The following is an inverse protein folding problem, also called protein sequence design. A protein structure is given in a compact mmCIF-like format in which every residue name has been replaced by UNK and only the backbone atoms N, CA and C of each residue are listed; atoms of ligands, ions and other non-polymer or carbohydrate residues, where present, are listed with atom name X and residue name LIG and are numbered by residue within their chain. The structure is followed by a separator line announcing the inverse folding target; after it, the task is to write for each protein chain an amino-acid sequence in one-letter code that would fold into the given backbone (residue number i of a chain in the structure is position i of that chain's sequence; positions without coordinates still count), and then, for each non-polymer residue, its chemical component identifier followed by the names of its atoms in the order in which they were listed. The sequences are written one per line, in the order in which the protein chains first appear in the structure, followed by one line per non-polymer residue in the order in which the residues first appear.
data_IF_150377447955
#
_entry.id   IF_150377447955
#
_cell.length_a   1.000
_cell.length_b   1.000
_cell.length_c   1.000
_cell.angle_alpha   90.00
_cell.angle_beta   90.00
_cell.angle_gamma   90.00
#
_symmetry.space_group_name_H-M   'P 1'
#
loop_
_entity.id
_entity.type
_entity.pdbx_description
1 polymer ?
#
# COMPACT_ATOMS: atom_id res chain seq x y z
N UNK A 1 -2.01 8.28 10.17
CA UNK A 1 -1.66 6.93 9.31
C UNK A 1 -1.50 7.45 7.93
N UNK A 2 -0.73 6.60 7.45
CA UNK A 2 -0.49 6.81 5.54
C UNK A 2 -0.50 5.24 4.82
N UNK A 3 -1.21 5.11 4.18
CA UNK A 3 -1.23 3.72 3.38
C UNK A 3 -0.21 3.99 1.69
N UNK A 4 1.15 3.67 1.90
CA UNK A 4 2.26 3.96 0.81
C UNK A 4 2.17 2.75 0.04
N UNK A 5 1.36 2.43 -1.40
CA UNK A 5 1.56 1.78 -2.51
C UNK A 5 2.74 1.53 -3.24
N UNK A 6 3.41 0.80 -3.10
CA UNK A 6 4.63 0.61 -3.69
C UNK A 6 4.11 -0.04 -5.40
N UNK A 7 4.80 0.79 -6.21
CA UNK A 7 4.31 0.11 -7.98
C UNK A 7 5.45 0.17 -9.13
N UNK A 8 5.45 -0.69 -9.81
CA UNK A 8 6.46 -1.21 -11.25
C UNK A 8 6.14 -0.60 -12.25
N UNK A 9 6.86 0.18 -13.19
CA UNK A 9 6.43 0.52 -14.40
C UNK A 9 6.29 -0.37 -15.17
N UNK A 10 4.69 -0.63 -16.03
CA UNK A 10 4.07 -1.45 -16.32
C UNK A 10 3.80 -2.51 -15.88
N UNK A 11 2.95 -2.31 -14.74
CA UNK A 11 2.25 -3.00 -13.42
C UNK A 11 1.18 -2.93 -14.03
N UNK A 12 0.25 -4.05 -14.73
CA UNK A 12 -0.81 -3.66 -14.76
C UNK A 12 -2.07 -3.79 -13.82
N UNK A 13 -1.61 -5.10 -12.88
CA UNK A 13 -2.44 -4.91 -11.39
C UNK A 13 -2.15 -3.80 -10.59
N UNK A 14 -1.42 -2.87 -10.32
CA UNK A 14 -0.66 -1.59 -9.70
C UNK A 14 -1.64 -0.39 -10.34
N UNK A 15 -1.90 -0.61 -11.52
CA UNK A 15 -2.67 0.42 -12.25
C UNK A 15 -4.17 0.32 -12.21
N UNK A 16 -4.62 -1.13 -11.96
CA UNK A 16 -5.91 -1.28 -11.90
C UNK A 16 -6.73 -1.37 -10.48
N UNK A 17 -5.41 -1.51 -9.59
CA UNK A 17 -5.90 -1.91 -8.23
C UNK A 17 -5.65 -0.42 -7.27
N UNK A 18 -4.69 0.02 -7.64
CA UNK A 18 -4.84 1.63 -7.29
C UNK A 18 -5.80 2.58 -6.94
N UNK A 19 -7.49 2.31 -7.81
CA UNK A 19 -8.52 3.17 -7.70
C UNK A 19 -8.98 2.73 -7.22
N UNK A 20 -9.37 1.44 -6.52
CA UNK A 20 -9.55 0.58 -5.38
C UNK A 20 -8.83 1.11 -4.15
N UNK A 21 -7.56 1.35 -4.12
CA UNK A 21 -6.82 1.21 -2.75
C UNK A 21 -7.07 3.04 -2.50
N UNK A 22 -7.15 3.77 -3.21
CA UNK A 22 -7.25 5.11 -2.96
C UNK A 22 -8.79 5.36 -2.01
N UNK A 23 -9.42 4.34 -3.03
CA UNK A 23 -11.09 4.43 -2.33
C UNK A 23 -11.38 4.15 -0.72
N UNK A 24 -10.54 3.32 -0.65
CA UNK A 24 -10.72 2.64 0.70
C UNK A 24 -9.86 3.39 1.77
N UNK A 25 -8.66 3.64 1.11
CA UNK A 25 -7.89 4.30 2.15
C UNK A 25 -8.58 6.20 2.30
N UNK A 26 -9.14 6.40 1.60
CA UNK A 26 -9.90 7.91 1.87
C UNK A 26 -11.47 7.71 2.92
N UNK A 27 -12.05 6.29 2.40
CA UNK A 27 -13.19 5.66 3.44
C UNK A 27 -12.49 5.48 5.05
N UNK A 28 -11.37 5.02 5.17
CA UNK A 28 -10.18 4.77 6.12
C UNK A 28 -9.91 5.68 6.70
N UNK A 29 -10.39 7.32 6.24
CA UNK A 29 -9.49 8.57 6.34
C UNK A 29 -7.65 8.54 6.68
N UNK A 30 -6.97 7.69 5.98
CA UNK A 30 -5.75 7.37 5.56
C UNK A 30 -5.54 8.35 4.53
N UNK A 31 -4.32 9.00 4.69
CA UNK A 31 -3.50 9.65 3.65
C UNK A 31 -2.80 8.23 2.73
N UNK A 32 -3.08 8.51 1.03
CA UNK A 32 -2.67 7.48 0.18
C UNK A 32 -1.50 8.38 -0.41
N UNK A 33 0.00 7.31 -0.60
CA UNK A 33 0.64 7.37 -1.69
C UNK A 33 0.93 6.46 -2.07
N UNK A 34 1.68 7.18 -3.54
CA UNK A 34 2.20 6.09 -4.38
C UNK A 34 3.76 6.41 -4.44
N UNK A 35 4.64 5.03 -4.58
CA UNK A 35 5.87 5.14 -4.73
C UNK A 35 6.42 4.52 -5.90
N UNK A 36 7.13 4.35 -7.09
CA UNK A 36 8.03 3.74 -7.97
C UNK A 36 9.23 3.49 -7.42
N UNK A 37 8.66 1.79 -7.57
CA UNK A 37 10.10 1.08 -7.32
C UNK A 37 11.48 1.64 -8.01
N UNK A 38 11.17 2.21 -9.58
CA UNK A 38 12.83 2.70 -9.47
C UNK A 38 13.59 3.73 -8.78
N UNK A 39 12.57 4.25 -8.29
CA UNK A 39 12.63 5.63 -7.26
C UNK A 39 13.36 5.00 -5.84
N UNK A 40 13.58 3.85 -5.69
CA UNK A 40 13.28 2.86 -4.13
C UNK A 40 14.95 2.45 -4.13
N UNK A 41 15.84 3.12 -3.01
CA UNK A 41 16.78 2.26 -2.90
C UNK A 41 16.92 0.01 -3.04
N UNK A 42 17.66 -0.07 -3.44
CA UNK A 42 17.77 -1.55 -3.63
C UNK A 42 17.69 -2.57 -2.82
N UNK A 43 18.01 -2.30 -1.67
CA UNK A 43 18.11 -2.59 -0.30
C UNK A 43 16.47 -3.11 0.11
N UNK A 44 15.22 -2.41 -0.37
CA UNK A 44 14.37 -1.54 0.22
C UNK A 44 13.07 -2.32 -1.25
N UNK A 45 13.51 -2.53 -1.86
CA UNK A 45 13.05 -3.43 -3.35
C UNK A 45 11.81 -4.67 -2.79
N UNK A 46 10.34 -4.17 -2.78
CA UNK A 46 10.01 -5.26 -2.23
C UNK A 46 9.94 -6.10 -3.82
N UNK A 47 9.58 -7.58 -3.38
CA UNK A 47 9.93 -8.56 -4.35
C UNK A 47 8.31 -9.02 -5.37
N UNK A 48 7.70 -8.13 -4.97
CA UNK A 48 6.50 -8.92 -5.59
C UNK A 48 5.53 -7.19 -5.70
N UNK A 49 4.46 -6.87 -7.08
CA UNK A 49 3.68 -4.99 -7.00
C UNK A 49 2.36 -6.21 -7.36
N UNK A 50 1.38 -5.15 -6.88
CA UNK A 50 1.53 -4.04 -5.93
C UNK A 50 1.79 -4.36 -4.16
N UNK A 51 2.79 -3.89 -3.47
CA UNK A 51 2.98 -3.76 -2.46
C UNK A 51 2.79 -3.12 -1.52
N UNK A 52 2.64 -2.81 -0.22
CA UNK A 52 1.40 -1.87 0.56
C UNK A 52 2.51 -1.52 1.81
N UNK A 53 3.12 -0.62 2.55
CA UNK A 53 3.01 -0.16 3.95
C UNK A 53 2.08 0.47 4.74
N UNK A 54 1.72 0.39 5.41
CA UNK A 54 0.91 0.66 6.53
C UNK A 54 1.97 1.74 7.25
N UNK A 55 1.79 3.03 7.17
CA UNK A 55 3.41 3.66 8.30
C UNK A 55 2.52 4.67 9.11
N UNK A 56 2.65 4.68 10.03
CA UNK A 56 2.30 5.39 11.41
C UNK A 56 3.52 6.59 11.85
N UNK A 57 3.56 7.82 11.79
CA UNK A 57 4.13 8.80 11.89
C UNK A 57 6.00 8.61 11.61
N UNK A 58 6.61 7.12 12.01
CA UNK A 58 8.03 6.85 12.00
C UNK A 58 8.78 5.49 12.03
N UNK A 59 7.20 4.44 11.57
CA UNK A 59 7.52 3.51 11.65
C UNK A 59 6.35 2.56 10.64
N UNK A 60 6.64 1.73 9.96
CA UNK A 60 5.89 0.44 9.25
C UNK A 60 5.27 -0.42 10.24
N UNK A 61 3.77 0.02 10.41
CA UNK A 61 3.01 -1.32 11.25
C UNK A 61 2.91 -2.00 10.40
N UNK A 62 2.65 -2.14 9.34
CA UNK A 62 2.02 -3.47 8.43
C UNK A 62 2.94 -3.49 7.21
N UNK A 63 2.97 -4.33 6.47
CA UNK A 63 3.80 -4.40 5.00
C UNK A 63 2.66 -5.94 4.58
N UNK A 64 2.67 -5.71 2.96
CA UNK A 64 1.91 -6.57 2.29
C UNK A 64 1.65 -6.47 1.07
N UNK A 65 1.55 -7.41 0.02
CA UNK A 65 1.09 -7.15 -1.06
C UNK A 65 0.47 -7.91 -2.16
N UNK A 66 -0.34 -7.85 -3.29
CA UNK A 66 -1.23 -8.50 -4.02
C UNK A 66 -2.31 -7.29 -4.19
N UNK A 67 -3.34 -7.89 -5.40
CA UNK A 67 -4.54 -6.90 -5.50
C UNK A 67 -5.76 -7.33 -4.60
N UNK A 68 -5.41 -8.30 -3.58
CA UNK A 68 -6.60 -8.57 -3.00
C UNK A 68 -7.21 -7.23 -1.50
N UNK A 69 -8.44 -7.19 -2.38
CA UNK A 69 -9.42 -5.96 -1.51
C UNK A 69 -9.72 -6.53 0.22
N UNK A 70 -9.99 -8.24 -0.16
CA UNK A 70 -10.16 -8.51 1.48
C UNK A 70 -8.69 -8.39 1.97
N UNK A 71 -7.70 -8.35 1.83
CA UNK A 71 -6.52 -8.34 2.94
C UNK A 71 -6.32 -7.18 3.00
N UNK A 72 -6.64 -6.30 1.68
CA UNK A 72 -6.35 -4.86 2.55
C UNK A 72 -6.84 -4.28 3.63
N UNK A 73 -8.13 -5.05 3.67
CA UNK A 73 -9.85 -4.68 4.78
C UNK A 73 -9.42 -5.10 5.60
N UNK A 74 -8.97 -6.27 5.75
CA UNK A 74 -8.59 -7.04 6.72
C UNK A 74 -7.24 -6.39 7.45
N UNK A 75 -6.17 -5.65 7.16
CA UNK A 75 -5.22 -5.18 7.91
C UNK A 75 -5.20 -3.96 8.25
N UNK A 76 -6.42 -2.93 7.34
CA UNK A 76 -6.73 -1.65 7.87
C UNK A 76 -7.41 -2.00 9.17
N UNK A 77 -8.53 -3.24 9.19
CA UNK A 77 -9.43 -3.28 10.51
C UNK A 77 -8.43 -3.86 11.66
N UNK A 78 -7.42 -4.56 11.37
CA UNK A 78 -6.62 -5.06 12.63
C UNK A 78 -5.70 -3.90 13.17
N UNK A 79 -5.20 -2.92 12.34
CA UNK A 79 -3.93 -1.82 13.05
C UNK A 79 -4.72 -0.50 12.81
N UNK A 80 -5.92 -0.48 12.42
CA UNK A 80 -6.56 1.02 12.69
C UNK A 80 -8.17 0.76 13.88
N UNK A 81 -7.66 0.03 14.48
CA UNK A 81 -8.39 -0.19 16.29
C UNK A 81 -7.99 0.75 17.41
N UNK A 82 -8.53 2.14 17.05
CA UNK A 82 -8.94 2.56 18.15
C UNK A 82 -10.00 2.71 18.81
#
# INVERSE_FOLDING_TARGET
MQLIMIKKKGCIPCREFEPIVKKIANESKLDFKTVQQENMPDKIKPPYFPYFYLYDSKKVVDEWGGTSERKLISVLKRNLKS
#
